data_IF_343554932847
#
_entry.id   IF_343554932847
#
_cell.length_a   1.000
_cell.length_b   1.000
_cell.length_c   1.000
_cell.angle_alpha   90.00
_cell.angle_beta   90.00
_cell.angle_gamma   90.00
#
_symmetry.space_group_name_H-M   'P 1'
#
loop_
_entity.id
_entity.type
_entity.pdbx_description
1 polymer ?
#
# COMPACT_ATOMS: atom_id res chain seq x y z
N UNK A 1 3.88 4.05 6.57
CA UNK A 1 2.89 2.92 6.19
C UNK A 1 1.84 3.89 5.37
N UNK A 2 0.79 2.67 4.66
CA UNK A 2 -0.14 3.08 4.00
C UNK A 2 -1.63 2.44 3.98
N UNK A 3 -2.57 3.03 4.17
CA UNK A 3 -3.75 2.82 4.28
C UNK A 3 -4.82 2.39 3.06
N UNK A 4 -4.96 1.50 2.65
CA UNK A 4 -6.14 0.68 1.90
C UNK A 4 -7.38 1.08 2.18
N UNK A 5 -8.10 2.09 1.60
CA UNK A 5 -9.43 2.10 1.68
C UNK A 5 -10.52 1.09 0.80
N UNK A 6 -11.21 0.01 1.48
CA UNK A 6 -12.27 -0.45 1.00
C UNK A 6 -13.41 0.19 0.53
N UNK A 7 -13.56 -0.30 -0.83
CA UNK A 7 -15.07 0.30 -1.02
C UNK A 7 -16.42 0.13 -0.42
N UNK A 8 -16.40 -1.65 0.39
CA UNK A 8 -16.96 -1.74 1.02
C UNK A 8 -17.28 -0.95 2.59
N UNK A 9 -16.39 0.20 2.94
CA UNK A 9 -15.79 0.30 4.23
C UNK A 9 -15.01 -0.24 4.86
N UNK A 10 -14.30 0.47 5.76
CA UNK A 10 -13.24 0.25 7.17
C UNK A 10 -11.76 0.77 6.02
N UNK A 11 -10.66 -0.38 6.18
CA UNK A 11 -9.37 -0.29 5.65
C UNK A 11 -8.16 -1.11 6.04
N UNK A 12 -7.37 -1.14 5.44
CA UNK A 12 -5.96 -1.87 5.40
C UNK A 12 -4.84 -1.39 5.75
N UNK A 13 -3.95 -1.52 6.64
CA UNK A 13 -2.60 -0.80 6.93
C UNK A 13 -1.77 -1.53 6.40
N UNK A 14 -0.92 -1.36 5.64
CA UNK A 14 0.50 -1.89 5.14
C UNK A 14 1.71 -1.22 4.80
N UNK A 15 3.05 -1.96 5.38
CA UNK A 15 4.27 -1.68 5.82
C UNK A 15 5.04 -1.23 4.29
N UNK A 16 5.53 -0.20 3.37
CA UNK A 16 5.45 0.11 2.36
C UNK A 16 7.31 -0.12 2.58
N UNK A 17 8.13 -0.66 2.13
CA UNK A 17 9.26 -1.37 2.08
C UNK A 17 10.67 -0.24 1.09
N UNK A 18 10.19 0.62 -0.01
CA UNK A 18 10.40 1.02 -1.04
C UNK A 18 9.49 1.12 -2.28
N UNK A 19 9.87 1.59 -3.45
CA UNK A 19 10.14 1.95 -4.68
C UNK A 19 11.01 1.57 -5.48
N UNK A 20 10.91 0.78 -7.10
CA UNK A 20 11.35 0.55 -7.93
C UNK A 20 11.59 1.79 -8.51
N UNK A 21 13.26 2.10 -9.34
CA UNK A 21 14.33 3.26 -9.63
C UNK A 21 13.15 4.16 -10.61
N UNK A 22 12.19 3.30 -11.34
CA UNK A 22 11.35 4.36 -12.29
C UNK A 22 10.23 4.65 -11.29
N UNK A 23 10.12 4.42 -10.02
CA UNK A 23 9.20 5.17 -9.18
C UNK A 23 7.60 4.71 -9.44
N UNK A 24 7.02 3.75 -10.07
CA UNK A 24 5.65 3.34 -10.54
C UNK A 24 5.33 2.24 -10.01
N UNK A 25 6.51 1.52 -9.43
CA UNK A 25 5.97 0.13 -8.39
C UNK A 25 6.37 0.55 -6.73
N UNK A 26 5.51 -0.18 -6.22
CA UNK A 26 5.97 0.07 -4.33
C UNK A 26 6.31 -1.81 -4.59
N UNK A 27 6.86 -1.89 -3.19
CA UNK A 27 7.52 -3.23 -2.62
C UNK A 27 6.70 -2.86 -0.83
N UNK A 28 5.69 -3.93 -0.84
CA UNK A 28 4.93 -3.31 0.68
C UNK A 28 4.68 -5.17 1.27
N UNK A 29 4.65 -4.87 2.69
CA UNK A 29 4.57 -6.15 3.61
C UNK A 29 2.92 -5.51 3.67
N UNK A 30 1.86 -7.30 3.31
CA UNK A 30 0.66 -7.60 3.41
C UNK A 30 0.81 -8.04 5.18
N UNK A 31 -0.01 -7.47 6.45
CA UNK A 31 0.02 -8.24 7.27
C UNK A 31 -0.50 -9.94 7.28
N UNK A 32 -1.33 -9.90 6.29
CA UNK A 32 -2.39 -10.89 5.72
C UNK A 32 -1.96 -11.91 4.91
N UNK A 33 -0.17 -11.80 4.31
CA UNK A 33 0.52 -12.41 3.25
C UNK A 33 1.33 -12.45 3.78
N UNK A 34 2.39 -14.13 3.99
CA UNK A 34 3.59 -14.40 4.28
C UNK A 34 4.86 -14.08 3.33
N UNK A 35 4.35 -13.70 2.18
CA UNK A 35 5.13 -12.85 1.16
C UNK A 35 5.29 -11.76 1.08
N UNK A 36 6.22 -10.83 0.42
CA UNK A 36 6.24 -9.70 -0.02
C UNK A 36 5.61 -8.92 -1.32
N UNK A 37 5.06 -8.51 -1.29
CA UNK A 37 4.48 -7.91 -2.55
C UNK A 37 4.61 -6.75 -2.91
N UNK A 38 4.38 -6.37 -4.50
CA UNK A 38 4.94 -5.66 -6.05
C UNK A 38 2.98 -5.18 -5.97
N UNK A 39 3.50 -4.09 -6.20
CA UNK A 39 2.33 -3.08 -6.96
C UNK A 39 2.19 -1.86 -7.43
N UNK A 40 2.18 -1.48 -8.67
CA UNK A 40 2.21 -0.59 -9.11
C UNK A 40 1.17 0.95 -8.17
N UNK A 41 1.87 2.32 -8.46
CA UNK A 41 0.94 3.00 -7.50
C UNK A 41 -0.19 3.39 -8.54
N UNK A 42 -0.33 3.25 -9.95
CA UNK A 42 -1.74 3.58 -10.69
C UNK A 42 -3.02 2.51 -10.03
N UNK A 43 -2.52 1.67 -10.38
CA UNK A 43 -3.21 0.64 -9.60
C UNK A 43 -4.28 0.59 -8.51
N UNK A 44 -3.24 1.20 -7.13
CA UNK A 44 -3.36 1.65 -5.31
C UNK A 44 -4.04 2.64 -5.96
N UNK A 45 -3.93 3.66 -6.73
CA UNK A 45 -4.82 5.23 -7.05
C UNK A 45 -6.41 4.86 -7.46
N UNK A 46 -6.51 3.96 -8.96
CA UNK A 46 -7.65 3.64 -9.26
C UNK A 46 -8.06 2.30 -8.69
N UNK A 47 -7.85 1.74 -8.18
CA UNK A 47 -8.16 0.03 -7.68
C UNK A 47 -9.74 0.23 -7.51
N UNK A 48 -10.32 -0.96 -7.68
CA UNK A 48 -11.83 -0.84 -7.91
C UNK A 48 -12.59 -1.10 -6.81
N UNK A 49 -11.47 -2.07 -6.28
CA UNK A 49 -11.95 -3.31 -4.34
C UNK A 49 -11.94 -2.22 -3.51
N UNK A 50 -10.26 -1.44 -3.49
CA UNK A 50 -9.57 -0.72 -2.82
C UNK A 50 -9.02 0.19 -3.18
N UNK A 51 -8.74 1.74 -2.71
CA UNK A 51 -7.79 2.66 -3.25
C UNK A 51 -6.59 2.88 -1.66
N UNK A 52 -5.31 3.59 -2.35
CA UNK A 52 -4.29 4.01 -1.20
C UNK A 52 -5.05 5.52 -1.11
N UNK A 53 -5.66 5.55 0.28
CA UNK A 53 -6.36 6.78 0.91
C UNK A 53 -5.46 7.61 1.40
N UNK A 54 -4.42 7.26 2.26
CA UNK A 54 -4.07 7.96 3.07
C UNK A 54 -2.15 7.13 3.61
N UNK A 55 -1.64 8.08 3.93
CA UNK A 55 -0.02 7.44 4.44
C UNK A 55 0.71 8.15 5.73
N UNK A 56 1.10 7.28 6.44
CA UNK A 56 2.09 7.64 7.74
C UNK A 56 3.75 7.58 7.60
N UNK A 57 4.01 8.54 7.45
CA UNK A 57 5.83 8.39 7.42
C UNK A 57 6.24 8.97 8.76
N UNK A 58 7.88 8.43 8.85
CA UNK A 58 8.79 8.87 10.29
C UNK A 58 7.60 8.04 11.84
N UNK A 59 7.28 6.98 10.95
CA UNK A 59 7.47 5.73 12.19
C UNK A 59 8.62 5.37 12.62
N UNK A 60 8.64 5.36 14.01
CA UNK A 60 10.37 5.07 14.47
C UNK A 60 9.97 4.88 15.85
N UNK A 61 10.81 3.92 16.53
CA UNK A 61 10.89 3.25 17.90
C UNK A 61 12.11 4.28 18.52
#
# INVERSE_FOLDING_TARGET
>A
MIRWGWTSGGGHMLVLRGYNTSGNLINYVNPLESTYQVKSIASLQSGSNYTWTHSRTGIHG
#
